data_IF_551906864240
#
_entry.id   IF_551906864240
#
_cell.length_a   1.000
_cell.length_b   1.000
_cell.length_c   1.000
_cell.angle_alpha   90.00
_cell.angle_beta   90.00
_cell.angle_gamma   90.00
#
_symmetry.space_group_name_H-M   'P 1'
#
loop_
_entity.id
_entity.type
_entity.pdbx_description
1 polymer ?
#
# COMPACT_ATOMS: atom_id res chain seq x y z
N UNK A 1 3.79 -11.61 19.29
CA UNK A 1 3.09 -10.96 18.15
C UNK A 1 3.72 -11.59 16.74
N UNK A 2 5.42 -11.90 16.99
CA UNK A 2 5.95 -12.26 15.81
C UNK A 2 4.74 -12.88 14.27
N UNK A 3 4.57 -14.23 15.33
CA UNK A 3 3.77 -15.16 14.56
C UNK A 3 2.43 -14.45 13.85
N UNK A 4 1.98 -13.87 14.91
CA UNK A 4 0.54 -13.09 13.83
C UNK A 4 0.87 -12.22 12.53
N UNK A 5 1.99 -11.33 12.98
CA UNK A 5 2.46 -10.62 11.80
C UNK A 5 2.69 -10.80 10.78
N UNK A 6 3.49 -12.42 10.68
CA UNK A 6 4.18 -13.06 9.69
C UNK A 6 2.63 -13.41 8.75
N UNK A 7 1.85 -13.85 9.59
CA UNK A 7 0.37 -14.54 8.87
C UNK A 7 -0.33 -13.19 8.13
N UNK A 8 -0.56 -12.42 8.95
CA UNK A 8 -0.81 -11.28 8.16
C UNK A 8 0.29 -11.01 6.79
N UNK A 9 1.38 -10.45 6.86
CA UNK A 9 2.26 -10.59 5.90
C UNK A 9 2.43 -11.59 4.86
N UNK A 10 1.81 -12.91 4.87
CA UNK A 10 2.05 -13.81 3.91
C UNK A 10 0.45 -13.86 3.42
N UNK A 11 -0.52 -13.04 4.18
CA UNK A 11 -1.97 -13.29 3.00
C UNK A 11 -2.07 -12.04 2.26
N UNK A 12 -1.43 -10.58 2.80
CA UNK A 12 -1.44 -9.44 2.28
C UNK A 12 -0.54 -9.84 0.83
N UNK A 13 0.66 -10.06 1.24
CA UNK A 13 1.75 -10.81 0.01
C UNK A 13 0.51 -11.49 -1.25
N UNK A 14 -0.01 -12.50 -0.68
CA UNK A 14 -0.83 -13.39 -2.08
C UNK A 14 -1.87 -11.54 -2.70
N UNK A 15 -2.28 -11.72 -2.10
CA UNK A 15 -3.56 -10.34 -2.06
C UNK A 15 -3.31 -9.52 -2.90
N UNK A 16 -1.78 -8.67 -2.57
CA UNK A 16 -1.16 -7.80 -3.14
C UNK A 16 -0.70 -8.15 -4.80
N UNK A 17 0.10 -9.40 -5.21
CA UNK A 17 0.02 -9.95 -5.69
C UNK A 17 -0.81 -10.32 -7.41
N UNK A 18 -2.01 -10.91 -6.31
CA UNK A 18 -3.72 -10.82 -6.99
C UNK A 18 -3.85 -9.01 -7.82
N UNK A 19 -3.69 -7.97 -6.81
CA UNK A 19 -4.05 -7.18 -7.54
C UNK A 19 -3.46 -6.03 -8.58
N UNK A 20 -1.84 -7.01 -8.79
CA UNK A 20 -1.42 -6.15 -10.02
C UNK A 20 -1.67 -7.12 -11.40
N UNK A 21 -2.63 -6.41 -11.76
CA UNK A 21 -3.08 -7.29 -13.09
C UNK A 21 -2.48 -6.65 -14.44
N UNK A 22 -1.95 -7.18 -15.82
CA UNK A 22 -1.14 -7.00 -16.29
C UNK A 22 -2.19 -7.08 -17.63
N UNK A 23 -2.10 -6.07 -18.37
CA UNK A 23 -3.24 -5.17 -19.56
C UNK A 23 -2.37 -5.41 -20.52
N UNK A 24 -2.75 -5.59 -22.21
CA UNK A 24 -2.05 -5.57 -23.02
C UNK A 24 -1.05 -4.13 -22.93
N UNK A 25 -1.57 -3.22 -22.77
CA UNK A 25 -0.89 -1.71 -22.63
C UNK A 25 -0.24 -1.81 -21.74
N UNK A 26 0.31 -2.28 -20.60
CA UNK A 26 0.76 -2.33 -19.58
C UNK A 26 0.84 -2.80 -18.18
N UNK A 27 1.24 -2.71 -17.24
CA UNK A 27 1.01 -3.24 -15.82
C UNK A 27 -0.03 -2.36 -15.65
N UNK A 28 -1.04 -2.71 -14.80
CA UNK A 28 -2.19 -1.53 -14.00
C UNK A 28 -2.19 -2.41 -12.63
N UNK A 29 -2.99 -1.17 -11.70
CA UNK A 29 -2.65 -1.76 -10.06
C UNK A 29 -1.62 -1.84 -9.39
N UNK A 30 -0.52 -1.57 -9.90
CA UNK A 30 0.78 -1.39 -9.20
C UNK A 30 0.77 -0.24 -8.08
N UNK A 31 0.08 0.35 -8.58
CA UNK A 31 0.18 1.40 -6.79
C UNK A 31 -1.12 1.24 -5.77
N UNK A 32 -2.41 0.30 -6.68
CA UNK A 32 -2.89 -0.32 -5.86
C UNK A 32 -2.93 -1.63 -4.79
N UNK A 33 -1.95 -2.36 -5.34
CA UNK A 33 -1.05 -3.25 -4.60
C UNK A 33 -0.01 -2.67 -3.52
N UNK A 34 0.47 -1.63 -3.86
CA UNK A 34 1.64 -1.00 -3.38
C UNK A 34 0.61 -0.05 -1.44
N UNK A 35 -0.59 0.34 -2.12
CA UNK A 35 -1.64 0.91 -0.77
C UNK A 35 -1.78 -0.39 -0.10
N UNK A 36 -1.87 -1.75 -0.62
CA UNK A 36 -2.56 -3.28 0.55
C UNK A 36 -1.56 -3.01 1.21
N UNK A 37 -0.26 -3.25 0.80
CA UNK A 37 0.71 -3.24 1.81
C UNK A 37 0.61 -2.28 2.77
N UNK A 38 0.65 -1.15 2.37
CA UNK A 38 0.97 0.17 3.60
C UNK A 38 -0.45 0.40 4.15
N UNK A 39 -1.67 0.10 4.07
CA UNK A 39 -2.91 0.14 4.36
C UNK A 39 -2.44 -1.26 6.20
N UNK A 40 -1.70 -2.61 5.65
CA UNK A 40 -1.99 -3.86 6.14
C UNK A 40 -0.42 -3.07 7.60
N UNK A 41 0.22 -2.55 6.98
CA UNK A 41 1.43 -1.97 7.96
C UNK A 41 0.89 -1.78 9.24
N UNK A 42 0.05 -0.45 8.67
CA UNK A 42 -0.31 0.57 9.33
C UNK A 42 -1.54 -0.05 10.57
N UNK A 43 -2.46 -0.77 10.06
CA UNK A 43 -3.17 -1.62 10.59
C UNK A 43 -2.48 -2.60 11.82
N UNK A 44 -1.77 -2.81 11.28
CA UNK A 44 -0.50 -3.82 12.15
C UNK A 44 -0.19 -3.02 13.60
N UNK A 45 0.50 -1.35 13.22
CA UNK A 45 0.97 -0.89 14.02
C UNK A 45 -0.23 -0.56 15.27
N UNK A 46 -1.21 0.09 14.36
CA UNK A 46 -2.50 0.28 15.56
C UNK A 46 -2.79 -0.65 16.11
N UNK A 47 -2.98 -2.33 16.30
CA UNK A 47 -3.41 -3.08 16.52
C UNK A 47 -2.04 -3.53 17.78
N UNK A 48 -1.33 -3.32 17.93
CA UNK A 48 -0.10 -3.49 18.72
C UNK A 48 -0.02 -2.47 19.30
N UNK A 49 -0.77 -1.32 19.57
CA UNK A 49 -1.20 0.11 20.11
C UNK A 49 -0.20 1.02 20.13
N UNK A 50 0.80 0.77 19.08
CA UNK A 50 1.83 2.06 18.16
C UNK A 50 1.08 3.16 17.24
N UNK A 51 -0.25 4.10 18.50
CA UNK A 51 -0.75 4.93 17.32
C UNK A 51 0.00 6.11 16.55
N UNK A 52 1.10 6.56 17.40
CA UNK A 52 1.83 7.63 17.16
C UNK A 52 2.52 7.07 15.41
N UNK A 53 2.89 6.22 15.21
CA UNK A 53 3.43 5.41 14.63
C UNK A 53 2.62 5.73 13.54
N UNK A 54 1.49 4.71 13.43
CA UNK A 54 0.20 4.45 12.59
C UNK A 54 -0.18 5.89 11.93
N UNK A 55 -0.12 7.07 13.12
CA UNK A 55 -0.67 8.12 12.19
C UNK A 55 0.08 9.13 11.59
N UNK A 56 1.56 8.96 12.08
CA UNK A 56 2.39 9.70 11.13
C UNK A 56 2.65 8.68 9.85
N UNK A 57 2.81 7.49 9.74
CA UNK A 57 2.80 6.90 8.49
C UNK A 57 1.59 6.92 7.79
N UNK A 58 0.72 6.82 8.40
CA UNK A 58 -0.69 7.30 7.71
C UNK A 58 -0.53 8.66 6.83
N UNK A 59 -0.02 9.64 7.29
CA UNK A 59 0.17 10.94 7.02
C UNK A 59 1.25 10.98 5.99
N UNK A 60 2.19 9.86 5.76
CA UNK A 60 3.06 10.13 4.81
C UNK A 60 2.38 9.33 3.70
N UNK A 61 1.66 8.46 4.06
CA UNK A 61 1.17 7.24 3.10
C UNK A 61 0.30 7.97 1.83
N UNK A 62 -0.43 8.82 2.66
CA UNK A 62 -1.13 9.42 1.85
C UNK A 62 -0.53 10.92 1.20
N UNK A 63 0.30 11.47 1.02
CA UNK A 63 0.79 12.36 1.07
C UNK A 63 1.64 11.78 -0.19
N UNK A 64 2.66 11.14 0.41
CA UNK A 64 2.93 9.89 -1.28
C UNK A 64 2.66 9.38 -2.16
N UNK A 65 0.99 9.60 -1.94
CA UNK A 65 0.00 8.40 -2.83
C UNK A 65 -0.83 9.66 -4.10
N UNK A 66 -1.03 10.60 -3.40
CA UNK A 66 -1.17 12.47 -3.64
C UNK A 66 -0.29 12.83 -4.44
N UNK A 67 0.88 12.77 -4.08
CA UNK A 67 1.88 13.39 -5.00
C UNK A 67 2.16 12.09 -6.29
N UNK A 68 2.21 11.00 -6.00
CA UNK A 68 2.24 10.25 -7.12
C UNK A 68 1.80 10.30 -8.42
N UNK A 69 -0.05 10.19 -7.59
CA UNK A 69 -1.19 10.47 -8.68
C UNK A 69 -1.19 11.55 -8.91
N UNK A 70 -0.61 13.10 -8.58
CA UNK A 70 -0.56 14.28 -9.12
C UNK A 70 0.53 13.91 -10.70
N UNK A 71 1.46 13.64 -10.50
CA UNK A 71 2.75 13.26 -11.18
C UNK A 71 2.54 12.90 -12.07
N UNK A 72 1.72 11.30 -12.21
CA UNK A 72 1.40 10.90 -13.30
C UNK A 72 0.24 10.93 -14.27
N UNK A 73 -0.82 12.32 -13.43
CA UNK A 73 -1.97 13.41 -14.15
C UNK A 73 -0.90 14.12 -15.17
N UNK A 74 0.37 14.79 -14.34
CA UNK A 74 1.22 15.59 -15.43
C UNK A 74 2.24 14.81 -16.36
N UNK A 75 2.76 13.85 -16.33
CA UNK A 75 3.63 13.19 -17.06
C UNK A 75 2.87 12.42 -18.00
N UNK A 76 2.25 11.72 -17.82
CA UNK A 76 1.07 10.54 -19.00
C UNK A 76 0.03 11.31 -19.67
N UNK A 77 0.47 12.04 -20.66
CA UNK A 77 -0.58 12.22 -21.76
C UNK A 77 -1.72 11.17 -22.44
N UNK A 78 -2.78 11.74 -21.97
CA UNK A 78 -3.71 10.16 -22.22
C UNK A 78 -3.30 10.12 -23.95
#
# INVERSE_FOLDING_TARGET
PARIAAGIVMGIGFLGAGAILHEPAGVKGLTTAASIWVVAAIGMATGCGFYLGAIVTTGLAVLVLFVLNKIEKYYVPK
#
